data_IF_907993103913
#
_entry.id   IF_907993103913
#
_cell.length_a   1.000
_cell.length_b   1.000
_cell.length_c   1.000
_cell.angle_alpha   90.00
_cell.angle_beta   90.00
_cell.angle_gamma   90.00
#
_symmetry.space_group_name_H-M   'P 1'
#
loop_
_entity.id
_entity.type
_entity.pdbx_description
1 polymer ?
#
# COMPACT_ATOMS: atom_id res chain seq x y z
N UNK A 1 13.23 45.09 -18.69
CA UNK A 1 13.04 43.50 -18.80
C UNK A 1 13.79 42.93 -17.63
N UNK A 2 13.51 43.55 -16.91
CA UNK A 2 13.90 42.30 -15.48
C UNK A 2 12.88 42.08 -14.21
N UNK A 3 12.12 42.01 -14.38
CA UNK A 3 11.06 41.85 -13.42
C UNK A 3 10.29 40.03 -13.37
N UNK A 4 10.39 39.65 -14.61
CA UNK A 4 9.88 38.01 -15.58
C UNK A 4 11.04 37.01 -14.92
N UNK A 5 12.42 37.14 -15.02
CA UNK A 5 13.84 36.45 -14.80
C UNK A 5 13.73 36.46 -12.94
N UNK A 6 13.76 37.75 -12.30
CA UNK A 6 13.30 37.56 -11.04
C UNK A 6 12.32 37.19 -9.91
N UNK A 7 11.22 36.82 -11.03
CA UNK A 7 10.08 35.73 -10.49
C UNK A 7 10.01 34.51 -10.46
N UNK A 8 10.60 34.30 -11.79
CA UNK A 8 11.59 32.65 -12.23
C UNK A 8 12.25 32.09 -11.14
N UNK A 9 13.17 33.02 -10.84
CA UNK A 9 14.24 32.98 -9.91
C UNK A 9 13.84 32.38 -8.48
N UNK A 10 12.76 33.08 -7.65
CA UNK A 10 11.91 32.93 -6.94
C UNK A 10 11.38 31.80 -6.57
N UNK A 11 10.92 31.19 -7.69
CA UNK A 11 9.55 30.20 -7.83
C UNK A 11 10.30 28.90 -8.12
N UNK A 12 11.89 28.87 -8.41
CA UNK A 12 12.58 28.04 -8.94
C UNK A 12 13.34 27.51 -7.54
N UNK A 13 13.55 28.04 -6.89
CA UNK A 13 14.07 27.72 -5.46
C UNK A 13 12.98 27.41 -4.30
N UNK A 14 11.54 28.14 -4.47
CA UNK A 14 10.59 27.49 -3.52
C UNK A 14 9.99 26.00 -3.90
N UNK A 15 10.83 25.62 -5.23
CA UNK A 15 9.90 24.01 -5.80
C UNK A 15 11.11 23.11 -4.83
N UNK A 16 12.22 24.02 -4.90
CA UNK A 16 13.54 22.74 -4.49
C UNK A 16 13.13 22.66 -2.71
N UNK A 17 12.71 24.12 -2.00
CA UNK A 17 12.61 23.86 -0.58
C UNK A 17 11.36 23.09 -0.11
N UNK A 18 10.09 22.73 -1.40
CA UNK A 18 9.37 22.10 -0.99
C UNK A 18 9.45 20.59 -0.89
N UNK A 19 10.52 19.90 -2.36
CA UNK A 19 11.24 18.75 -1.69
C UNK A 19 11.85 18.67 -1.10
N UNK A 20 12.56 19.25 -0.60
CA UNK A 20 13.07 19.24 0.86
C UNK A 20 12.68 18.72 1.87
N UNK A 21 11.42 19.48 2.04
CA UNK A 21 10.83 19.77 3.15
C UNK A 21 9.69 18.31 3.11
N UNK A 22 9.65 17.85 1.92
CA UNK A 22 8.87 16.65 1.39
C UNK A 22 9.79 15.38 2.15
N UNK A 23 10.90 15.08 1.47
CA UNK A 23 12.16 14.45 1.95
C UNK A 23 12.47 14.26 3.47
N UNK A 24 12.11 15.70 4.35
CA UNK A 24 12.45 15.55 5.85
C UNK A 24 11.58 15.20 6.84
N UNK A 25 10.28 15.48 6.08
CA UNK A 25 9.10 14.88 6.41
C UNK A 25 8.72 13.41 5.89
N UNK A 26 9.13 13.04 5.35
CA UNK A 26 9.31 10.99 4.65
C UNK A 26 10.44 10.75 5.52
N UNK A 27 11.29 11.30 6.03
CA UNK A 27 12.25 10.85 6.74
C UNK A 27 12.06 11.21 8.65
N UNK A 28 11.59 12.27 8.94
CA UNK A 28 10.99 12.35 10.23
C UNK A 28 9.92 11.50 10.45
N UNK A 29 8.68 11.10 9.65
CA UNK A 29 7.89 9.98 9.28
C UNK A 29 8.40 8.61 9.63
N UNK A 30 9.26 7.82 8.93
CA UNK A 30 10.56 6.40 9.04
C UNK A 30 10.93 6.99 10.45
N UNK A 31 11.31 8.05 10.75
CA UNK A 31 12.22 7.95 12.42
C UNK A 31 11.36 7.75 12.97
N UNK A 32 9.80 8.21 13.17
CA UNK A 32 8.45 8.30 14.02
C UNK A 32 7.92 6.62 14.20
N UNK A 33 8.36 6.20 13.05
CA UNK A 33 7.84 4.87 13.20
C UNK A 33 9.04 3.86 13.68
N UNK A 34 10.21 4.09 13.51
CA UNK A 34 11.64 3.31 14.32
C UNK A 34 11.40 3.31 15.42
N UNK A 35 11.15 4.56 15.99
CA UNK A 35 11.50 4.92 17.73
C UNK A 35 10.15 4.53 18.40
N UNK A 36 8.78 4.22 17.70
CA UNK A 36 7.57 3.27 18.34
C UNK A 36 7.91 2.20 18.97
N UNK A 37 9.05 1.31 18.61
CA UNK A 37 8.48 -0.36 19.06
C UNK A 37 10.42 -0.06 19.65
N UNK A 38 11.26 1.07 20.10
CA UNK A 38 12.50 0.28 20.88
C UNK A 38 12.33 1.21 22.15
N UNK A 39 11.10 1.35 22.86
CA UNK A 39 11.03 2.21 23.84
C UNK A 39 10.95 0.87 25.04
N UNK A 40 12.09 -0.23 25.05
CA UNK A 40 12.78 -0.90 26.32
C UNK A 40 14.55 -0.96 26.00
N UNK A 41 14.75 -0.59 26.66
CA UNK A 41 16.54 -0.95 27.48
C UNK A 41 17.25 -0.03 26.06
N UNK A 42 17.52 1.35 26.67
CA UNK A 42 19.04 1.89 26.49
C UNK A 42 19.18 2.98 27.47
N UNK A 43 19.39 2.64 28.72
CA UNK A 43 20.33 3.79 29.18
C UNK A 43 21.64 3.68 29.16
N UNK A 44 22.09 4.85 29.28
CA UNK A 44 23.23 5.66 28.56
C UNK A 44 24.69 5.15 29.69
N UNK A 45 25.39 4.47 29.67
CA UNK A 45 26.81 4.38 30.50
C UNK A 45 27.72 5.58 30.04
N UNK A 46 27.98 6.47 30.97
CA UNK A 46 29.27 6.91 31.34
C UNK A 46 30.16 6.82 32.09
N UNK A 47 31.42 6.95 31.66
CA UNK A 47 32.99 6.59 32.18
C UNK A 47 32.74 6.90 34.09
N UNK A 48 34.09 6.22 34.85
CA UNK A 48 33.95 6.41 35.93
C UNK A 48 35.76 6.48 35.94
N UNK A 49 36.25 7.26 36.90
CA UNK A 49 37.41 7.57 37.21
C UNK A 49 37.59 6.82 38.45
N UNK A 50 38.83 6.31 38.81
CA UNK A 50 38.38 5.44 39.86
C UNK A 50 39.48 6.24 41.29
N UNK A 51 38.61 5.83 42.30
CA UNK A 51 39.96 5.85 43.64
C UNK A 51 39.12 4.99 45.12
N UNK A 52 39.72 3.89 45.77
CA UNK A 52 39.44 3.07 46.07
C UNK A 52 39.38 3.49 46.99
N UNK A 53 37.72 2.71 48.40
CA UNK A 53 37.90 1.87 49.39
C UNK A 53 36.48 2.07 50.03
N UNK A 54 35.79 2.68 49.00
CA UNK A 54 34.05 2.96 49.07
C UNK A 54 33.35 2.46 47.97
N UNK A 55 33.88 1.78 46.83
CA UNK A 55 33.64 0.97 45.73
C UNK A 55 32.72 -0.15 45.70
N UNK A 56 32.24 -0.31 46.48
CA UNK A 56 32.06 -2.28 46.38
C UNK A 56 30.34 -2.15 46.23
N UNK A 57 30.23 -1.29 47.04
CA UNK A 57 28.31 -0.64 47.32
C UNK A 57 28.25 0.04 45.78
N UNK A 58 29.03 1.10 45.64
CA UNK A 58 28.62 2.22 44.33
C UNK A 58 28.78 1.65 43.27
N UNK A 59 29.39 0.66 42.95
CA UNK A 59 30.04 -0.25 41.79
C UNK A 59 28.83 -1.04 41.04
N UNK A 60 28.45 -1.36 42.21
CA UNK A 60 26.92 -2.56 42.34
C UNK A 60 25.41 -1.60 41.85
N UNK A 61 25.44 -0.34 42.16
CA UNK A 61 24.59 0.43 41.53
C UNK A 61 24.52 0.58 40.29
N UNK A 62 25.90 0.17 39.11
CA UNK A 62 25.63 0.20 37.66
C UNK A 62 25.19 -0.75 36.86
N UNK A 63 25.17 -2.24 37.43
CA UNK A 63 24.95 -3.22 36.87
C UNK A 63 23.36 -3.87 36.99
N UNK A 64 23.38 -4.74 35.81
CA UNK A 64 21.76 -4.95 36.04
C UNK A 64 21.37 -5.31 37.25
N UNK A 65 20.21 -5.39 37.32
CA UNK A 65 19.57 -6.03 38.80
C UNK A 65 19.49 -7.85 39.25
N UNK A 66 19.91 -8.40 38.07
CA UNK A 66 20.37 -9.57 38.43
C UNK A 66 21.87 -9.77 38.94
N UNK A 67 22.46 -9.10 38.46
CA UNK A 67 24.49 -9.20 38.76
C UNK A 67 24.05 -8.79 39.98
N UNK A 68 23.27 -7.18 40.38
CA UNK A 68 23.61 -7.27 41.91
C UNK A 68 22.74 -7.79 42.66
N UNK A 69 21.69 -9.00 42.45
CA UNK A 69 21.44 -9.75 43.27
C UNK A 69 22.42 -10.84 43.63
N UNK A 70 22.79 -11.61 42.29
CA UNK A 70 24.31 -12.69 42.10
C UNK A 70 25.21 -12.12 43.19
N UNK A 71 25.75 -10.89 43.32
CA UNK A 71 26.53 -10.34 44.23
C UNK A 71 26.20 -10.15 45.69
N UNK A 72 25.34 -10.02 46.12
CA UNK A 72 24.43 -9.70 46.99
C UNK A 72 24.49 -11.03 48.06
N UNK A 73 23.70 -11.91 46.96
CA UNK A 73 23.32 -13.70 47.27
C UNK A 73 25.08 -14.06 47.32
N UNK A 74 25.66 -13.46 46.77
CA UNK A 74 26.96 -14.20 47.38
C UNK A 74 28.02 -13.55 48.67
N UNK A 75 27.67 -12.32 48.80
CA UNK A 75 28.19 -12.16 50.26
C UNK A 75 27.71 -12.38 50.95
N UNK A 76 26.04 -12.48 51.02
CA UNK A 76 25.10 -13.06 52.10
C UNK A 76 25.25 -14.16 52.82
N UNK A 77 25.61 -15.48 51.20
CA UNK A 77 26.21 -17.02 51.94
C UNK A 77 27.36 -17.56 51.96
N UNK A 78 28.34 -16.72 51.10
CA UNK A 78 29.59 -17.15 51.02
C UNK A 78 30.47 -16.21 52.32
N UNK A 79 30.65 -16.89 53.63
CA UNK A 79 31.51 -16.46 54.56
C UNK A 79 33.47 -15.69 53.42
N UNK A 80 33.61 -16.41 52.96
CA UNK A 80 34.86 -16.14 52.09
C UNK A 80 34.83 -15.03 51.34
N UNK A 81 33.46 -14.33 50.95
CA UNK A 81 33.89 -13.39 49.63
C UNK A 81 33.46 -12.03 50.49
N UNK A 82 33.38 -12.08 52.46
CA UNK A 82 33.42 -11.01 52.58
C UNK A 82 35.16 -10.33 52.68
N UNK A 83 35.42 -9.06 51.91
CA UNK A 83 36.55 -8.77 51.75
C UNK A 83 37.78 -8.49 52.94
N UNK A 84 38.00 -9.41 53.48
CA UNK A 84 39.27 -9.64 54.48
C UNK A 84 40.22 -10.12 53.13
N UNK A 85 40.67 -9.30 52.75
CA UNK A 85 42.18 -9.40 51.85
C UNK A 85 42.58 -10.34 52.87
N UNK A 86 43.52 -11.61 52.99
CA UNK A 86 44.51 -12.10 53.23
C UNK A 86 45.63 -11.27 53.38
N UNK A 87 46.77 -10.48 53.77
CA UNK A 87 47.52 -10.22 54.33
C UNK A 87 48.83 -11.18 52.82
N UNK A 88 48.40 -10.98 51.73
CA UNK A 88 49.86 -11.99 51.23
C UNK A 88 50.94 -11.01 51.33
N UNK A 89 52.18 -11.32 51.79
CA UNK A 89 53.20 -11.49 52.26
C UNK A 89 53.83 -11.06 51.15
N UNK A 90 54.87 -9.99 51.20
CA UNK A 90 55.45 -9.33 50.53
C UNK A 90 56.57 -10.88 49.65
N UNK A 91 56.24 -11.23 48.75
CA UNK A 91 57.31 -12.83 47.68
C UNK A 91 58.29 -11.14 46.97
N UNK A 92 59.33 -11.54 46.85
CA UNK A 92 60.21 -10.87 45.90
C UNK A 92 60.42 -11.44 44.81
N UNK A 93 59.83 -10.88 43.75
CA UNK A 93 59.71 -10.48 42.26
C UNK A 93 60.67 -10.52 41.47
N UNK A 94 62.08 -10.13 42.10
CA UNK A 94 62.98 -9.82 41.07
C UNK A 94 63.52 -11.04 40.06
N UNK A 95 62.82 -12.06 40.57
CA UNK A 95 63.26 -13.18 39.57
C UNK A 95 62.52 -13.48 38.57
N UNK A 96 60.87 -13.70 38.76
CA UNK A 96 59.37 -13.65 38.76
C UNK A 96 59.60 -12.63 37.02
N UNK A 97 59.94 -11.21 37.47
CA UNK A 97 59.86 -10.42 36.48
C UNK A 97 60.77 -10.51 35.16
N UNK A 98 62.19 -10.66 35.70
CA UNK A 98 63.16 -11.56 34.17
C UNK A 98 62.79 -12.89 33.72
N UNK A 99 61.85 -13.57 34.32
CA UNK A 99 61.36 -14.50 33.51
C UNK A 99 60.11 -14.27 32.87
N UNK A 100 59.14 -12.81 33.05
CA UNK A 100 58.02 -12.47 32.33
C UNK A 100 58.54 -11.87 31.02
N UNK A 101 59.95 -11.28 31.54
CA UNK A 101 60.25 -10.55 30.06
C UNK A 101 60.73 -11.25 29.32
N UNK A 102 61.17 -13.04 29.79
CA UNK A 102 61.80 -13.84 28.86
C UNK A 102 60.84 -14.00 27.90
N UNK A 103 59.55 -14.63 28.35
CA UNK A 103 57.95 -15.17 28.25
C UNK A 103 57.29 -14.41 27.41
N UNK A 104 57.16 -13.01 27.46
CA UNK A 104 56.73 -11.96 26.70
C UNK A 104 57.51 -11.65 25.29
N UNK A 105 58.61 -11.91 25.26
CA UNK A 105 59.68 -11.47 24.04
C UNK A 105 59.50 -12.86 23.21
N UNK A 106 58.99 -14.12 24.05
CA UNK A 106 58.76 -15.55 23.19
C UNK A 106 57.34 -15.08 22.57
N UNK A 107 56.69 -14.80 23.46
CA UNK A 107 55.17 -14.55 22.99
C UNK A 107 54.87 -13.15 22.07
N UNK A 108 55.90 -12.73 21.38
CA UNK A 108 55.66 -11.61 20.77
C UNK A 108 55.98 -12.28 19.05
N UNK A 109 57.25 -13.21 19.63
CA UNK A 109 57.53 -13.69 18.23
C UNK A 109 56.73 -14.67 17.98
N UNK A 110 55.88 -15.39 18.71
CA UNK A 110 55.17 -16.48 18.39
C UNK A 110 53.87 -15.99 17.80
N UNK A 111 53.14 -14.79 18.22
CA UNK A 111 52.62 -14.26 17.55
C UNK A 111 52.23 -13.27 16.09
N UNK A 112 53.70 -12.77 15.94
CA UNK A 112 54.09 -12.30 15.10
C UNK A 112 53.85 -13.36 13.25
N UNK A 113 54.51 -14.84 14.22
CA UNK A 113 54.11 -15.76 12.94
C UNK A 113 53.41 -16.24 13.14
N UNK A 114 52.32 -16.40 14.03
CA UNK A 114 50.88 -16.80 13.73
C UNK A 114 50.25 -15.66 12.64
N UNK A 115 50.45 -14.56 12.81
CA UNK A 115 49.80 -13.13 12.19
C UNK A 115 50.12 -13.68 10.70
N UNK A 116 51.31 -13.94 10.16
CA UNK A 116 52.14 -14.07 9.26
C UNK A 116 51.58 -15.11 8.27
N UNK A 117 51.07 -16.26 9.18
CA UNK A 117 50.54 -17.56 8.61
C UNK A 117 49.10 -17.18 8.36
N UNK A 118 48.58 -16.24 8.98
CA UNK A 118 46.90 -16.22 8.91
C UNK A 118 46.51 -17.30 9.98
N UNK A 119 47.20 -17.45 10.65
CA UNK A 119 46.16 -18.31 12.06
C UNK A 119 45.78 -17.53 12.82
N UNK A 120 46.50 -16.25 13.32
CA UNK A 120 45.96 -15.43 14.42
C UNK A 120 45.44 -13.78 13.36
N UNK A 121 43.79 -13.87 13.34
CA UNK A 121 43.53 -12.76 13.14
C UNK A 121 44.01 -11.67 13.80
N UNK A 122 44.61 -10.58 13.39
CA UNK A 122 44.41 -9.08 14.32
C UNK A 122 43.37 -8.33 14.06
N UNK A 123 43.13 -8.13 15.59
CA UNK A 123 41.34 -7.10 15.09
C UNK A 123 42.40 -6.05 14.49
N UNK A 124 41.58 -5.24 13.37
CA UNK A 124 42.15 -4.47 12.53
C UNK A 124 41.78 -3.37 14.02
N UNK A 125 42.56 -1.86 13.93
CA UNK A 125 42.40 -0.78 15.00
C UNK A 125 41.05 -0.24 15.45
N UNK A 126 40.28 -0.62 16.14
CA UNK A 126 38.85 -0.44 16.69
C UNK A 126 38.46 0.87 15.69
N UNK A 127 37.40 0.74 14.78
CA UNK A 127 36.57 1.15 13.64
C UNK A 127 35.59 2.39 14.16
N UNK A 128 35.72 3.68 14.43
CA UNK A 128 34.89 4.81 15.11
C UNK A 128 33.59 3.64 15.14
N UNK A 129 32.96 3.87 16.91
CA UNK A 129 31.32 3.17 16.90
C UNK A 129 30.38 4.11 15.85
N UNK A 130 30.72 5.35 15.47
CA UNK A 130 29.85 5.85 14.45
C UNK A 130 29.84 5.24 13.35
N UNK A 131 30.93 4.98 12.96
CA UNK A 131 31.14 4.26 11.61
C UNK A 131 30.84 2.94 11.39
N UNK A 132 31.13 1.79 12.54
CA UNK A 132 30.37 0.74 12.86
C UNK A 132 28.94 0.64 12.94
N UNK A 133 27.91 1.84 13.73
CA UNK A 133 26.72 2.08 13.69
C UNK A 133 26.35 2.02 12.26
N UNK A 134 26.91 2.95 11.38
CA UNK A 134 26.38 3.41 9.65
C UNK A 134 26.69 1.95 9.14
N UNK A 135 27.42 0.96 9.04
CA UNK A 135 27.64 -0.01 8.29
C UNK A 135 26.80 -1.43 9.12
N UNK A 136 26.62 -1.35 9.99
CA UNK A 136 25.62 -1.93 10.75
C UNK A 136 23.98 -1.68 9.68
N UNK A 137 23.47 -0.54 10.17
CA UNK A 137 22.24 0.14 9.69
C UNK A 137 22.51 -0.23 8.09
N UNK A 138 22.88 -0.01 7.43
CA UNK A 138 23.40 -0.21 5.84
C UNK A 138 23.57 -1.71 5.59
N UNK A 139 24.23 -2.60 5.86
CA UNK A 139 24.06 -4.17 6.19
C UNK A 139 22.57 -4.90 6.51
N UNK A 140 22.13 -4.49 7.89
CA UNK A 140 20.30 -4.63 8.25
C UNK A 140 19.51 -4.18 7.33
N UNK A 141 19.66 -3.14 6.84
CA UNK A 141 18.67 -2.85 5.54
C UNK A 141 19.03 -3.67 4.33
N UNK A 142 19.70 -4.05 3.98
CA UNK A 142 20.69 -4.56 2.90
C UNK A 142 19.97 -6.42 2.74
N UNK A 143 20.14 -6.65 3.80
CA UNK A 143 19.48 -7.71 4.04
C UNK A 143 17.68 -7.96 4.31
N UNK A 144 17.37 -6.90 4.81
CA UNK A 144 15.77 -7.05 4.91
C UNK A 144 15.39 -6.85 3.74
N UNK A 145 15.64 -6.07 2.70
CA UNK A 145 15.62 -5.61 1.37
C UNK A 145 15.61 -6.56 0.36
N UNK A 146 17.06 -7.47 0.37
CA UNK A 146 17.39 -8.89 -0.40
C UNK A 146 16.17 -10.19 0.43
N UNK A 147 15.79 -10.21 1.56
CA UNK A 147 15.22 -11.28 1.99
C UNK A 147 13.72 -10.72 1.25
N UNK A 148 13.26 -9.39 1.18
CA UNK A 148 11.99 -8.77 0.46
C UNK A 148 12.33 -9.19 -1.27
N UNK A 149 12.90 -9.30 -1.29
CA UNK A 149 13.31 -9.30 -2.98
C UNK A 149 13.13 -10.72 -3.30
N UNK A 150 13.75 -11.86 -2.78
CA UNK A 150 14.02 -13.31 -2.23
C UNK A 150 12.56 -13.48 -2.23
N UNK A 151 11.71 -13.03 -1.40
CA UNK A 151 10.03 -13.50 -1.00
C UNK A 151 8.94 -13.31 -2.17
N UNK A 152 9.30 -11.80 -2.83
CA UNK A 152 8.86 -11.86 -3.92
C UNK A 152 9.16 -12.50 -5.75
N UNK A 153 10.38 -12.91 -6.16
CA UNK A 153 10.85 -13.48 -6.64
C UNK A 153 10.63 -15.21 -6.66
N UNK A 154 10.97 -15.14 -5.44
CA UNK A 154 10.59 -17.14 -5.00
C UNK A 154 12.24 -17.51 -5.39
N UNK A 155 13.13 -16.61 -4.91
CA UNK A 155 14.94 -16.96 -5.15
C UNK A 155 15.11 -18.00 -3.57
N UNK A 156 14.07 -17.55 -2.82
CA UNK A 156 14.29 -18.28 -1.29
C UNK A 156 13.87 -20.14 -1.60
N UNK A 157 13.30 -19.65 -2.61
CA UNK A 157 12.89 -21.59 -2.63
C UNK A 157 13.75 -22.08 -3.40
N UNK A 158 14.55 -23.32 -2.42
CA UNK A 158 15.16 -24.62 -3.61
C UNK A 158 14.46 -25.58 -3.46
N UNK A 159 14.49 -26.25 -4.85
CA UNK A 159 14.36 -27.63 -5.03
C UNK A 159 15.10 -28.21 -4.12
N UNK A 160 14.67 -29.28 -3.27
CA UNK A 160 15.42 -30.38 -2.77
C UNK A 160 14.68 -31.64 -2.78
N UNK A 161 16.02 -32.81 -2.40
CA UNK A 161 15.09 -34.35 -2.36
C UNK A 161 15.09 -34.84 -1.19
N UNK A 162 13.95 -35.79 -0.61
CA UNK A 162 13.87 -36.26 0.94
C UNK A 162 14.89 -37.32 0.80
N UNK A 163 15.86 -38.25 1.76
CA UNK A 163 17.06 -38.88 1.34
C UNK A 163 16.06 -40.31 1.67
N UNK A 164 14.75 -40.40 2.31
CA UNK A 164 13.68 -41.26 2.58
C UNK A 164 12.89 -42.04 1.48
N UNK A 165 12.34 -40.63 0.84
CA UNK A 165 11.49 -41.53 -0.33
C UNK A 165 11.77 -40.97 -1.66
N UNK A 166 13.21 -40.31 -2.23
CA UNK A 166 13.87 -40.06 -3.00
C UNK A 166 12.70 -38.69 -3.82
N UNK A 167 11.37 -38.28 -3.31
CA UNK A 167 10.53 -37.79 -3.61
C UNK A 167 11.24 -35.76 -3.97
N UNK A 168 10.65 -35.11 -4.92
CA UNK A 168 11.58 -33.94 -4.84
C UNK A 168 10.36 -33.09 -4.16
N UNK A 169 10.57 -32.12 -3.35
CA UNK A 169 10.12 -31.24 -2.25
C UNK A 169 10.98 -29.61 -2.43
N UNK A 170 10.20 -27.99 -1.98
CA UNK A 170 10.54 -27.09 -2.20
C UNK A 170 10.99 -26.78 -0.67
N UNK A 171 12.34 -26.11 -0.74
CA UNK A 171 12.26 -25.75 0.79
C UNK A 171 12.88 -24.03 0.55
N UNK A 172 12.06 -23.39 2.01
CA UNK A 172 12.37 -22.26 1.91
C UNK A 172 13.80 -21.50 2.78
N UNK A 173 14.75 -21.06 2.61
CA UNK A 173 15.66 -20.57 3.08
C UNK A 173 15.58 -19.82 4.13
N UNK A 174 14.44 -19.36 3.70
CA UNK A 174 14.61 -17.92 4.86
C UNK A 174 13.10 -18.23 6.02
N UNK A 175 12.53 -19.18 5.73
CA UNK A 175 11.27 -19.58 6.37
C UNK A 175 11.51 -20.67 7.41
N UNK A 176 12.60 -21.65 6.83
CA UNK A 176 12.83 -22.52 6.74
C UNK A 176 11.35 -23.94 6.89
N UNK A 177 10.43 -23.41 5.97
CA UNK A 177 9.36 -24.13 5.60
C UNK A 177 9.86 -25.40 4.32
N UNK A 178 8.87 -26.39 4.35
CA UNK A 178 9.05 -27.16 2.91
C UNK A 178 7.69 -27.84 2.59
N UNK A 179 7.32 -27.62 1.45
CA UNK A 179 6.46 -28.13 0.73
C UNK A 179 6.56 -28.43 -0.33
N UNK A 180 5.42 -29.63 -0.43
CA UNK A 180 5.44 -30.61 -1.81
C UNK A 180 5.44 -30.34 -2.61
N UNK A 181 4.08 -29.24 -2.93
CA UNK A 181 3.48 -28.76 -3.87
C UNK A 181 4.36 -27.37 -4.40
N UNK A 182 4.29 -27.05 -5.95
CA UNK A 182 4.95 -25.96 -6.46
C UNK A 182 4.95 -24.37 -5.59
N UNK A 183 5.56 -23.85 -5.61
CA UNK A 183 5.09 -22.23 -4.96
C UNK A 183 4.67 -21.41 -5.48
N UNK A 184 3.91 -21.13 -4.55
CA UNK A 184 2.54 -20.03 -5.52
C UNK A 184 3.13 -19.02 -6.19
N UNK A 185 4.44 -18.28 -5.34
CA UNK A 185 5.42 -17.52 -5.82
C UNK A 185 6.25 -17.76 -7.37
N UNK A 186 6.62 -18.76 -7.66
CA UNK A 186 6.88 -19.47 -8.90
C UNK A 186 5.73 -19.55 -9.90
N UNK A 187 4.35 -20.00 -9.51
CA UNK A 187 3.46 -19.72 -10.42
C UNK A 187 2.87 -18.72 -10.63
N UNK A 188 2.96 -17.45 -9.95
CA UNK A 188 2.57 -16.47 -9.94
C UNK A 188 3.40 -15.44 -11.17
N UNK A 189 4.38 -16.11 -10.87
CA UNK A 189 5.46 -15.06 -11.70
C UNK A 189 5.52 -16.08 -13.01
N UNK A 190 5.58 -17.38 -13.30
CA UNK A 190 5.10 -18.29 -14.56
C UNK A 190 4.01 -17.27 -15.18
N UNK A 191 2.92 -17.22 -14.79
CA UNK A 191 1.74 -16.62 -15.02
C UNK A 191 1.92 -14.94 -15.69
N UNK A 192 2.59 -14.33 -14.79
CA UNK A 192 3.02 -12.79 -15.11
C UNK A 192 3.90 -12.53 -16.71
N UNK A 193 5.13 -14.05 -16.61
CA UNK A 193 5.48 -13.71 -17.51
C UNK A 193 4.94 -14.29 -18.71
N UNK A 194 4.11 -15.31 -18.79
CA UNK A 194 3.27 -15.51 -19.58
C UNK A 194 2.49 -14.63 -20.39
N UNK A 195 1.83 -13.46 -19.43
CA UNK A 195 0.82 -12.57 -19.63
C UNK A 195 1.69 -11.38 -20.71
N UNK A 196 2.98 -11.70 -19.90
CA UNK A 196 4.28 -10.40 -20.68
C UNK A 196 4.28 -10.71 -22.29
N UNK A 197 4.20 -12.31 -22.18
CA UNK A 197 4.48 -12.43 -23.88
C UNK A 197 2.91 -12.31 -24.60
N UNK A 198 2.26 -13.25 -24.07
CA UNK A 198 0.76 -13.02 -25.25
C UNK A 198 -0.38 -11.96 -24.70
N UNK A 199 0.57 -11.03 -23.82
CA UNK A 199 -0.82 -9.69 -23.98
C UNK A 199 -1.85 -10.67 -22.82
N UNK A 200 -3.25 -9.56 -23.07
CA UNK A 200 -4.20 -9.61 -22.32
C UNK A 200 -5.06 -11.33 -22.21
N UNK A 201 -4.70 -11.66 -23.29
CA UNK A 201 -5.27 -13.22 -24.03
C UNK A 201 -4.58 -13.96 -22.73
N UNK A 202 -3.26 -14.02 -22.10
CA UNK A 202 -2.47 -14.50 -21.08
C UNK A 202 -2.68 -14.03 -19.83
N UNK A 203 -3.05 -13.63 -19.40
CA UNK A 203 -3.71 -13.13 -18.14
C UNK A 203 -4.33 -14.18 -17.72
N UNK A 204 -4.20 -14.46 -16.08
CA UNK A 204 -4.81 -15.59 -15.27
C UNK A 204 -6.03 -15.44 -14.94
N UNK A 205 -6.89 -16.30 -15.11
CA UNK A 205 -8.16 -16.94 -15.06
C UNK A 205 -8.69 -15.67 -13.73
N UNK A 206 -7.99 -16.03 -12.67
CA UNK A 206 -8.57 -15.06 -11.73
C UNK A 206 -8.76 -13.67 -11.62
N UNK A 207 -7.11 -12.84 -12.40
CA UNK A 207 -7.23 -11.73 -13.23
C UNK A 207 -8.38 -11.20 -13.83
N UNK A 208 -8.56 -12.09 -14.90
CA UNK A 208 -9.57 -12.03 -15.75
C UNK A 208 -10.77 -11.23 -15.16
N UNK A 209 -11.54 -12.44 -14.64
CA UNK A 209 -12.61 -12.34 -13.55
C UNK A 209 -12.30 -11.30 -12.44
N UNK A 210 -11.37 -10.51 -11.78
CA UNK A 210 -11.31 -9.51 -11.25
C UNK A 210 -11.59 -7.84 -12.00
N UNK A 211 -11.22 -8.51 -13.79
CA UNK A 211 -11.57 -7.37 -14.59
C UNK A 211 -12.85 -7.08 -15.09
N UNK A 212 -13.35 -8.32 -15.20
CA UNK A 212 -14.45 -8.38 -15.60
C UNK A 212 -15.62 -7.72 -14.31
N UNK A 213 -15.37 -7.83 -13.11
CA UNK A 213 -15.99 -7.08 -12.11
C UNK A 213 -16.40 -5.72 -12.36
N UNK A 214 -14.72 -5.37 -12.84
CA UNK A 214 -14.99 -3.55 -12.89
C UNK A 214 -15.61 -3.47 -14.29
N UNK A 215 -15.49 -4.15 -15.45
CA UNK A 215 -16.53 -4.17 -16.91
C UNK A 215 -18.22 -4.36 -16.70
N UNK A 216 -18.48 -4.58 -15.18
CA UNK A 216 -19.64 -3.88 -15.28
C UNK A 216 -20.32 -2.76 -15.57
N UNK A 217 -21.23 -2.97 -16.21
CA UNK A 217 -21.67 -1.74 -17.10
C UNK A 217 -22.51 -0.91 -16.59
N UNK A 218 -22.61 -0.68 -15.70
CA UNK A 218 -23.50 0.22 -14.65
C UNK A 218 -22.72 1.40 -14.01
N UNK A 219 -23.30 2.12 -14.68
CA UNK A 219 -22.71 3.73 -14.78
C UNK A 219 -23.85 4.31 -13.34
N UNK A 220 -23.04 4.72 -12.16
CA UNK A 220 -24.21 5.11 -11.26
C UNK A 220 -24.06 6.64 -10.92
N UNK A 221 -25.08 7.65 -11.50
CA UNK A 221 -24.49 8.98 -12.11
C UNK A 221 -25.18 9.85 -10.86
N UNK A 222 -24.80 10.38 -9.92
CA UNK A 222 -25.03 11.12 -8.60
C UNK A 222 -26.17 12.23 -9.12
N UNK A 223 -25.63 12.66 -10.70
CA UNK A 223 -26.18 14.56 -10.58
C UNK A 223 -27.09 14.73 -12.12
N UNK A 224 -27.89 14.90 -12.70
CA UNK A 224 -28.63 15.06 -14.23
C UNK A 224 -27.34 15.26 -14.99
N UNK A 225 -27.63 14.66 -15.80
CA UNK A 225 -26.57 14.77 -17.06
C UNK A 225 -26.94 15.50 -17.98
N UNK A 226 -26.66 16.87 -18.58
CA UNK A 226 -26.89 18.13 -19.45
C UNK A 226 -26.02 17.82 -20.67
N UNK A 227 -27.25 16.89 -21.52
CA UNK A 227 -26.47 17.52 -23.25
C UNK A 227 -26.55 18.53 -23.94
N UNK A 228 -25.05 19.53 -24.21
CA UNK A 228 -25.47 20.91 -25.00
C UNK A 228 -25.42 20.54 -26.37
N UNK A 229 -24.62 19.72 -26.55
CA UNK A 229 -23.75 19.92 -27.78
C UNK A 229 -24.42 18.33 -28.46
N UNK A 230 -24.06 18.14 -29.83
CA UNK A 230 -24.46 16.58 -30.75
C UNK A 230 -23.77 15.88 -30.19
N UNK A 231 -24.12 14.70 -30.03
CA UNK A 231 -23.33 13.47 -29.66
C UNK A 231 -23.96 12.34 -29.92
N UNK A 232 -23.33 11.40 -29.45
CA UNK A 232 -24.18 10.15 -30.36
C UNK A 232 -23.88 9.00 -29.15
N UNK A 233 -24.97 8.62 -28.47
CA UNK A 233 -24.63 7.82 -27.01
C UNK A 233 -24.54 6.15 -27.63
N UNK A 234 -23.89 5.12 -27.69
CA UNK A 234 -23.90 4.20 -28.39
C UNK A 234 -23.60 2.70 -27.77
N UNK A 235 -24.33 1.93 -27.28
CA UNK A 235 -24.04 0.88 -26.75
C UNK A 235 -23.60 -0.39 -27.27
N UNK A 236 -22.95 -1.60 -26.84
CA UNK A 236 -22.38 -2.85 -27.53
C UNK A 236 -23.55 -3.15 -28.33
N UNK A 237 -23.85 -3.37 -29.46
CA UNK A 237 -24.96 -4.09 -30.18
C UNK A 237 -25.17 -5.54 -29.79
N UNK A 238 -25.41 -5.95 -28.63
CA UNK A 238 -25.71 -7.26 -28.56
C UNK A 238 -26.67 -7.83 -28.37
N UNK A 239 -27.92 -7.25 -27.38
CA UNK A 239 -29.40 -6.93 -27.76
C UNK A 239 -30.03 -6.06 -27.71
N UNK A 240 -31.51 -5.80 -27.83
CA UNK A 240 -32.36 -4.45 -27.39
C UNK A 240 -32.03 -4.64 -25.60
N UNK A 241 -31.85 -3.11 -25.48
CA UNK A 241 -31.46 -2.98 -24.62
C UNK A 241 -29.67 -3.39 -24.31
N UNK A 242 -28.92 -2.74 -23.84
CA UNK A 242 -27.50 -3.04 -24.23
C UNK A 242 -26.93 -3.64 -22.27
N UNK A 243 -26.73 -4.59 -22.37
CA UNK A 243 -25.48 -4.63 -20.90
C UNK A 243 -25.65 -3.01 -20.83
N UNK A 244 -25.32 -2.28 -21.29
CA UNK A 244 -24.81 -0.33 -20.44
C UNK A 244 -25.76 -0.27 -20.08
N UNK A 245 -26.00 0.02 -18.51
CA UNK A 245 -26.68 0.73 -17.80
C UNK A 245 -26.42 2.08 -17.25
N UNK A 246 -27.18 3.11 -17.85
CA UNK A 246 -27.24 4.28 -16.81
C UNK A 246 -27.98 4.91 -15.53
N UNK A 247 -27.32 4.23 -14.50
CA UNK A 247 -28.44 5.05 -13.45
C UNK A 247 -28.14 6.05 -12.79
N UNK A 248 -29.23 6.99 -12.67
CA UNK A 248 -29.44 8.24 -12.40
C UNK A 248 -29.81 8.13 -10.93
N UNK A 249 -29.20 8.58 -9.72
CA UNK A 249 -29.89 8.91 -8.50
C UNK A 249 -30.49 9.83 -8.19
N UNK A 250 -31.58 9.56 -7.87
CA UNK A 250 -32.17 10.38 -7.52
C UNK A 250 -32.59 11.22 -6.38
N UNK A 251 -31.27 11.83 -5.50
CA UNK A 251 -30.97 12.73 -4.23
C UNK A 251 -30.91 13.79 -5.12
N UNK A 252 -30.90 14.41 -5.63
CA UNK A 252 -30.61 15.74 -6.38
C UNK A 252 -31.70 16.18 -6.97
N UNK A 253 -32.10 17.60 -7.01
CA UNK A 253 -33.25 18.35 -7.63
C UNK A 253 -34.02 18.26 -9.11
N UNK A 254 -32.75 18.30 -10.01
CA UNK A 254 -32.68 17.23 -11.17
C UNK A 254 -32.29 15.84 -11.44
N UNK A 255 -32.87 15.00 -11.45
CA UNK A 255 -32.48 13.78 -11.11
C UNK A 255 -32.61 13.11 -12.91
N UNK A 256 -31.84 12.55 -13.60
CA UNK A 256 -31.89 11.88 -15.05
C UNK A 256 -30.62 12.59 -16.38
N UNK A 257 -31.31 12.19 -17.49
CA UNK A 257 -30.60 12.80 -18.90
C UNK A 257 -31.46 14.18 -19.53
N UNK A 258 -31.11 15.11 -19.50
CA UNK A 258 -31.04 16.42 -19.75
C UNK A 258 -30.64 16.83 -21.33
N UNK A 259 -31.48 16.40 -22.11
CA UNK A 259 -31.26 17.43 -23.59
C UNK A 259 -31.51 18.33 -23.92
N UNK A 260 -30.59 19.17 -24.23
CA UNK A 260 -30.46 20.54 -24.77
C UNK A 260 -30.15 20.15 -26.21
N UNK A 261 -29.29 19.69 -26.93
CA UNK A 261 -28.91 19.78 -28.23
C UNK A 261 -29.78 19.63 -29.51
N UNK A 262 -28.93 20.14 -30.53
CA UNK A 262 -30.37 20.71 -31.84
C UNK A 262 -30.26 19.44 -32.30
N UNK A 263 -29.19 17.83 -32.20
CA UNK A 263 -29.02 16.45 -32.89
C UNK A 263 -28.24 15.53 -31.86
N UNK A 264 -28.99 14.59 -31.76
CA UNK A 264 -28.24 13.56 -31.30
C UNK A 264 -29.19 12.00 -31.77
N UNK A 265 -28.40 11.01 -30.64
CA UNK A 265 -28.70 9.78 -31.02
C UNK A 265 -28.38 9.14 -29.71
N UNK A 266 -29.19 8.22 -29.32
CA UNK A 266 -28.89 7.25 -28.35
C UNK A 266 -29.35 5.72 -28.63
N UNK A 267 -28.14 4.75 -28.75
CA UNK A 267 -28.76 3.75 -29.63
C UNK A 267 -28.23 2.52 -28.54
N UNK A 268 -28.93 1.44 -28.35
CA UNK A 268 -28.74 0.17 -27.30
C UNK A 268 -28.33 0.50 -26.05
N UNK A 269 -28.74 1.37 -25.28
CA UNK A 269 -28.44 1.77 -24.11
C UNK A 269 -29.91 1.46 -23.30
N UNK A 270 -29.83 1.29 -21.55
CA UNK A 270 -30.06 0.71 -20.57
C UNK A 270 -30.32 2.12 -19.64
N UNK A 271 -31.15 3.37 -20.16
CA UNK A 271 -31.56 4.27 -19.36
C UNK A 271 -32.54 3.89 -17.77
N UNK A 272 -31.85 4.04 -16.32
CA UNK A 272 -32.70 3.79 -15.06
C UNK A 272 -32.80 4.56 -14.38
N UNK A 273 -33.90 4.75 -14.05
CA UNK A 273 -33.85 5.81 -12.05
C UNK A 273 -34.69 4.49 -11.38
N UNK A 274 -33.68 4.13 -10.25
CA UNK A 274 -34.19 3.17 -9.44
C UNK A 274 -35.44 3.33 -8.57
N UNK A 275 -36.51 2.52 -9.35
CA UNK A 275 -37.84 3.09 -8.43
C UNK A 275 -38.06 2.45 -6.53
N UNK A 276 -36.81 2.30 -5.99
CA UNK A 276 -36.90 2.14 -4.26
C UNK A 276 -36.93 3.55 -4.14
N UNK A 277 -36.55 4.45 -4.82
CA UNK A 277 -36.78 6.08 -3.90
C UNK A 277 -37.62 6.70 -3.85
N UNK A 278 -38.89 6.00 -4.58
CA UNK A 278 -40.27 6.92 -4.40
C UNK A 278 -40.66 6.20 -3.61
N UNK A 279 -40.52 6.17 -2.25
CA UNK A 279 -41.35 6.05 -0.99
C UNK A 279 -41.96 7.19 -1.08
N UNK A 280 -43.10 7.00 -1.42
CA UNK A 280 -44.52 7.94 -0.97
C UNK A 280 -44.32 9.58 0.23
N UNK A 281 -44.14 10.12 -0.16
CA UNK A 281 -44.46 11.31 0.70
C UNK A 281 -45.14 12.70 -0.31
N UNK A 282 -46.31 12.31 -0.61
CA UNK A 282 -47.13 12.97 -1.17
C UNK A 282 -47.06 14.38 -0.30
N UNK A 283 -46.73 15.50 0.11
CA UNK A 283 -46.30 16.37 0.84
C UNK A 283 -46.41 17.54 -0.53
N UNK A 284 -47.46 18.30 -0.48
CA UNK A 284 -48.23 19.35 -1.03
C UNK A 284 -47.42 20.50 -1.58
N UNK A 285 -46.19 20.62 -1.72
CA UNK A 285 -45.17 21.76 -2.32
C UNK A 285 -44.24 21.67 -3.01
N UNK A 286 -44.55 21.85 -3.94
CA UNK A 286 -43.70 21.14 -5.55
C UNK A 286 -43.46 19.97 -6.05
N UNK A 287 -44.24 19.63 -6.70
CA UNK A 287 -44.13 17.96 -6.70
C UNK A 287 -43.33 18.04 -7.64
N UNK A 288 -42.23 17.55 -7.57
CA UNK A 288 -40.97 17.13 -7.57
C UNK A 288 -41.01 15.43 -8.52
N UNK A 289 -40.83 15.25 -9.50
CA UNK A 289 -41.03 14.62 -10.64
C UNK A 289 -39.62 13.95 -11.26
N UNK A 290 -39.28 12.89 -10.66
CA UNK A 290 -38.00 12.23 -10.91
C UNK A 290 -38.01 11.91 -12.64
N UNK A 291 -37.72 12.20 -13.79
CA UNK A 291 -37.86 12.57 -15.11
C UNK A 291 -36.57 11.56 -15.69
N UNK A 292 -36.77 10.13 -16.29
CA UNK A 292 -35.78 9.70 -16.48
C UNK A 292 -34.59 10.17 -17.69
N UNK A 293 -35.48 10.81 -18.87
CA UNK A 293 -35.34 11.07 -19.88
C UNK A 293 -36.21 12.79 -20.44
N UNK A 294 -35.51 13.99 -20.27
CA UNK A 294 -35.94 15.29 -20.68
C UNK A 294 -35.35 15.59 -22.04
N UNK A 295 -36.02 16.03 -22.73
CA UNK A 295 -35.69 16.71 -24.16
C UNK A 295 -36.42 18.52 -23.66
N UNK A 296 -35.64 18.88 -23.99
CA UNK A 296 -35.45 20.53 -23.44
C UNK A 296 -35.91 21.08 -24.54
N UNK A 297 -36.63 22.64 -24.67
CA UNK A 297 -36.82 23.34 -25.72
C UNK A 297 -35.74 24.00 -26.75
N UNK A 298 -36.02 23.57 -28.26
CA UNK A 298 -35.40 23.40 -29.16
C UNK A 298 -34.11 22.02 -29.34
N UNK A 299 -34.19 21.06 -28.31
CA UNK A 299 -33.56 19.78 -28.85
C UNK A 299 -34.20 18.71 -29.53
N UNK A 300 -33.56 18.15 -30.37
CA UNK A 300 -33.44 17.10 -31.47
C UNK A 300 -33.08 15.89 -30.52
N UNK A 301 -33.48 14.77 -30.57
CA UNK A 301 -33.29 13.35 -30.21
C UNK A 301 -33.51 12.50 -30.70
N UNK A 302 -33.31 11.56 -31.21
CA UNK A 302 -33.53 9.74 -31.44
C UNK A 302 -33.03 9.26 -30.75
N UNK A 303 -33.91 8.36 -30.19
CA UNK A 303 -33.24 7.11 -29.10
C UNK A 303 -34.03 5.80 -30.04
N UNK A 304 -32.78 5.29 -30.09
CA UNK A 304 -33.24 3.47 -31.11
C UNK A 304 -32.65 2.51 -30.14
N UNK A 305 -33.30 1.19 -30.12
CA UNK A 305 -33.05 -0.17 -29.34
C UNK A 305 -32.53 0.04 -28.01
N UNK A 306 -33.02 0.89 -27.03
CA UNK A 306 -32.65 1.37 -25.77
C UNK A 306 -33.74 1.02 -24.74
N UNK A 307 -33.53 1.01 -23.87
CA UNK A 307 -34.65 0.48 -22.48
C UNK A 307 -34.51 2.22 -21.18
N UNK A 308 -35.57 2.08 -21.29
CA UNK A 308 -35.86 3.08 -20.42
C UNK A 308 -36.61 2.41 -18.51
N UNK A 309 -36.05 2.48 -17.62
CA UNK A 309 -36.78 1.75 -16.81
C UNK A 309 -36.81 2.97 -15.31
N UNK A 310 -37.60 2.88 -14.67
CA UNK A 310 -38.40 3.78 -13.64
C UNK A 310 -38.37 5.13 -14.15
N UNK A 311 -38.29 5.82 -12.73
CA UNK A 311 -38.99 7.29 -12.46
C UNK A 311 -40.21 7.65 -12.58
N UNK A 312 -40.10 8.62 -11.71
CA UNK A 312 -42.33 9.50 -11.80
C UNK A 312 -42.41 9.41 -13.61
N UNK A 313 -41.55 9.68 -14.24
CA UNK A 313 -41.98 10.09 -15.82
C UNK A 313 -40.62 9.65 -16.63
N UNK A 314 -41.18 8.75 -17.62
CA UNK A 314 -39.73 7.86 -18.26
C UNK A 314 -39.50 8.63 -19.26
N UNK A 315 -40.07 9.64 -20.11
CA UNK A 315 -39.75 10.65 -20.95
C UNK A 315 -40.63 12.05 -20.85
N UNK A 316 -39.74 13.06 -20.73
CA UNK A 316 -40.64 14.47 -20.86
C UNK A 316 -40.33 15.11 -22.33
N UNK A 317 -41.30 15.59 -22.56
CA UNK A 317 -40.03 16.18 -23.77
C UNK A 317 -41.03 17.85 -23.99
N UNK A 318 -40.16 19.13 -23.48
CA UNK A 318 -40.66 20.12 -23.56
C UNK A 318 -40.53 21.16 -24.81
N UNK A 319 -41.12 20.88 -25.52
CA UNK A 319 -40.86 22.30 -26.76
C UNK A 319 -39.77 21.76 -27.57
N UNK A 320 -38.93 20.48 -27.46
CA UNK A 320 -38.17 20.05 -28.60
C UNK A 320 -39.13 18.74 -29.23
N UNK A 321 -37.90 17.87 -30.00
CA UNK A 321 -38.68 16.98 -30.61
C UNK A 321 -37.59 15.47 -30.37
N UNK A 322 -38.58 14.34 -29.88
CA UNK A 322 -37.85 13.26 -29.90
C UNK A 322 -38.72 12.03 -30.52
N UNK A 323 -37.44 11.25 -31.12
CA UNK A 323 -38.39 9.80 -31.91
C UNK A 323 -37.42 9.08 -30.96
N UNK A 324 -38.12 8.02 -30.88
CA UNK A 324 -38.19 6.90 -29.97
C UNK A 324 -38.58 5.56 -30.93
N UNK A 325 -37.70 5.06 -31.55
CA UNK A 325 -38.15 3.52 -32.26
C UNK A 325 -37.04 2.67 -31.05
N UNK A 326 -37.89 1.35 -31.58
CA UNK A 326 -37.67 0.16 -31.13
C UNK A 326 -37.27 -0.09 -29.46
N UNK A 327 -38.02 1.14 -28.31
CA UNK A 327 -37.36 1.99 -27.20
C UNK A 327 -38.54 0.75 -26.03
N UNK A 328 -38.10 0.10 -25.15
CA UNK A 328 -38.88 -0.26 -24.05
C UNK A 328 -39.04 0.43 -23.20
N UNK A 329 -40.07 0.88 -23.14
CA UNK A 329 -40.36 1.60 -21.54
C UNK A 329 -40.72 1.07 -20.34
N UNK A 330 -40.10 1.10 -19.65
CA UNK A 330 -41.50 -0.07 -18.60
C UNK A 330 -40.88 0.68 -16.96
N UNK A 331 -41.44 -0.01 -15.74
CA UNK A 331 -41.75 0.55 -14.42
C UNK A 331 -41.45 1.92 -14.43
N UNK A 332 -42.25 3.05 -14.61
CA UNK A 332 -42.70 3.77 -14.67
C UNK A 332 -43.63 4.00 -13.47
N UNK A 333 -43.55 5.21 -12.83
CA UNK A 333 -44.81 4.98 -11.66
C UNK A 333 -45.59 5.86 -11.63
N UNK A 334 -45.48 6.84 -12.29
CA UNK A 334 -46.36 8.15 -13.12
C UNK A 334 -46.46 7.92 -14.08
N UNK A 335 -46.16 8.94 -15.26
CA UNK A 335 -46.56 9.04 -16.56
C UNK A 335 -45.27 8.35 -17.30
N UNK A 336 -45.60 7.59 -18.75
CA UNK A 336 -44.32 6.60 -19.32
C UNK A 336 -43.91 8.32 -20.15
N UNK A 337 -44.81 8.92 -21.11
CA UNK A 337 -44.40 9.83 -21.80
C UNK A 337 -45.27 11.06 -21.61
N UNK A 338 -44.42 12.21 -21.65
CA UNK A 338 -45.23 13.79 -21.25
C UNK A 338 -44.13 14.84 -22.47
N UNK A 339 -45.79 15.23 -22.99
CA UNK A 339 -45.28 16.43 -24.11
C UNK A 339 -46.18 17.55 -23.62
N UNK A 340 -45.71 18.76 -23.50
CA UNK A 340 -46.00 19.90 -23.31
C UNK A 340 -45.95 20.77 -24.95
N UNK A 341 -47.04 20.62 -25.52
CA UNK A 341 -47.40 21.94 -27.08
C UNK A 341 -47.20 20.93 -28.00
N UNK A 342 -47.76 21.17 -29.38
CA UNK A 342 -48.98 20.30 -30.15
C UNK A 342 -48.11 19.97 -31.27
N UNK A 343 -47.03 19.33 -31.35
CA UNK A 343 -46.83 18.69 -32.42
C UNK A 343 -46.36 17.28 -32.25
N UNK A 344 -46.77 16.19 -32.79
CA UNK A 344 -47.83 14.68 -32.57
C UNK A 344 -46.34 14.15 -32.45
N UNK A 345 -46.39 13.28 -31.35
CA UNK A 345 -45.74 12.00 -30.69
C UNK A 345 -46.79 10.92 -31.76
N UNK A 346 -45.92 10.23 -32.86
CA UNK A 346 -46.01 9.12 -33.63
C UNK A 346 -45.57 7.73 -32.34
N UNK A 347 -46.14 6.86 -31.69
CA UNK A 347 -45.67 5.91 -31.28
C UNK A 347 -45.89 5.27 -32.16
N UNK A 348 -45.33 4.10 -33.07
CA UNK A 348 -45.48 3.15 -33.66
C UNK A 348 -45.21 1.81 -32.58
N UNK A 349 -45.99 1.11 -32.27
CA UNK A 349 -46.30 0.27 -31.20
C UNK A 349 -45.49 0.18 -29.95
N UNK A 350 -46.51 0.80 -28.89
CA UNK A 350 -46.51 0.38 -27.32
C UNK A 350 -47.36 -1.62 -27.54
N UNK A 351 -45.94 -2.16 -27.01
CA UNK A 351 -46.69 -3.76 -26.48
C UNK A 351 -46.50 -4.45 -24.99
#
# INVERSE_FOLDING_TARGET
>A
MRTIQDAMAQCEDEADVAAMKGVELEQQAAKAQDETFDDEDTAVVDTVSATASGEAVEASASLRPIDQYAITYRCTTDPLFDGSVADVAPVDYAQEEVELERIEAMKVVDEEMAIQDGDLIVAAEPVDVTTQKRLYVRERSHVKSEKRRRALTGAAWMPKTCSRSNLPFYYNTDTHEAIWDRPLVWVTNDEHAHAATVGYGGLSIPTLLHLLGFATAKDSMPTAVHIRCPVRFIGPPLTRGSTCTLEFSPVNEISGLVWHAKAGEISNLTLQIPTSSSSSNMSSTKSRRDVVLTVASDGNLTVLDSRILGGDVAVAVQGGTATLVDVDIADAVGLIVVANQPYGIYPRRLR
#
